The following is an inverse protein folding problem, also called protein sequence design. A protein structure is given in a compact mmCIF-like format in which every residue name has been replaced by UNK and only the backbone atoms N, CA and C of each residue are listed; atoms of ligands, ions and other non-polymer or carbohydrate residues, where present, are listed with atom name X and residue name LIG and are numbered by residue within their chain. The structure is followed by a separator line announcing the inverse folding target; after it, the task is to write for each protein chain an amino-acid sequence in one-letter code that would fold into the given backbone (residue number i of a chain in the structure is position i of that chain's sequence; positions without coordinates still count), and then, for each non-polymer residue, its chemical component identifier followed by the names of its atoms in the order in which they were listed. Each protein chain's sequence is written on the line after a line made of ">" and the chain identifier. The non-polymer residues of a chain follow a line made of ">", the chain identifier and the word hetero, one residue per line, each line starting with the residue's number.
data_IF_949175447837
#
_entry.id   IF_949175447837
#
_cell.length_a   1.000
_cell.length_b   1.000
_cell.length_c   1.000
_cell.angle_alpha   90.00
_cell.angle_beta   90.00
_cell.angle_gamma   90.00
#
_symmetry.space_group_name_H-M   'P 1'
#
loop_
_entity.id
_entity.type
_entity.pdbx_description
1 polymer ?
#
# COMPACT_ATOMS: atom_id res chain seq x y z
N UNK A 1 -14.52 21.11 17.55
CA UNK A 1 -14.48 20.00 17.80
C UNK A 1 -13.47 19.52 18.49
N UNK A 2 -13.13 18.82 19.67
CA UNK A 2 -12.08 18.20 19.99
C UNK A 2 -11.93 17.10 19.87
N UNK A 3 -10.94 17.13 19.05
CA UNK A 3 -10.42 15.66 18.10
C UNK A 3 -9.04 14.66 19.14
N UNK A 4 -9.21 13.57 19.77
CA UNK A 4 -8.70 12.93 20.49
C UNK A 4 -7.27 12.53 19.25
N UNK A 5 -6.00 12.54 19.89
CA UNK A 5 -4.92 12.28 19.34
C UNK A 5 -4.71 10.50 19.13
N UNK A 6 -4.75 10.46 17.85
CA UNK A 6 -4.87 8.95 17.33
C UNK A 6 -3.67 8.80 16.84
N UNK A 7 -2.88 7.79 17.20
CA UNK A 7 -1.71 7.22 16.69
C UNK A 7 -1.87 5.31 16.01
N UNK A 8 -3.19 4.81 15.97
CA UNK A 8 -2.94 4.17 15.66
C UNK A 8 -2.10 4.13 13.83
N UNK A 9 -1.58 2.81 13.80
CA UNK A 9 -1.37 2.90 12.29
C UNK A 9 -2.07 2.20 11.10
N UNK A 10 -3.59 1.76 11.20
CA UNK A 10 -4.45 1.51 10.44
C UNK A 10 -5.71 1.07 11.67
N UNK A 11 -7.12 1.00 11.07
CA UNK A 11 -7.22 2.83 10.18
C UNK A 11 -6.78 3.72 10.77
N UNK A 12 -6.20 5.13 10.37
CA UNK A 12 -5.24 5.84 10.57
C UNK A 12 -6.10 7.23 10.77
N UNK A 13 -4.93 8.00 11.47
CA UNK A 13 -5.83 9.40 11.22
C UNK A 13 -6.17 9.88 10.11
N UNK A 14 -7.33 10.94 9.71
CA UNK A 14 -7.73 11.08 8.03
C UNK A 14 -7.44 12.89 8.74
N UNK A 15 -6.65 13.26 7.60
CA UNK A 15 -6.73 15.03 7.78
C UNK A 15 -8.05 15.27 7.93
N UNK A 16 -8.71 16.58 8.88
CA UNK A 16 -9.55 16.94 9.34
C UNK A 16 -10.69 17.89 8.30
N UNK A 17 -9.67 18.20 7.82
CA UNK A 17 -10.00 19.07 6.30
C UNK A 17 -11.13 18.41 5.58
N UNK A 18 -10.19 17.47 5.22
CA UNK A 18 -11.37 15.97 4.37
C UNK A 18 -12.86 15.48 5.29
N UNK A 19 -12.67 15.14 6.14
CA UNK A 19 -13.26 14.74 6.70
C UNK A 19 -14.71 15.86 6.97
N UNK A 20 -14.48 16.80 7.02
CA UNK A 20 -15.44 18.12 7.16
C UNK A 20 -16.18 18.37 5.59
N UNK A 21 -15.10 18.58 4.50
CA UNK A 21 -15.73 18.07 3.06
C UNK A 21 -16.95 17.03 3.26
N UNK A 22 -16.40 15.86 3.46
CA UNK A 22 -17.01 14.66 3.07
C UNK A 22 -18.37 14.62 4.33
N UNK A 23 -18.23 15.21 5.27
CA UNK A 23 -19.37 15.45 6.30
C UNK A 23 -20.27 17.02 5.84
N UNK A 24 -20.08 17.87 5.44
CA UNK A 24 -20.81 18.55 4.12
C UNK A 24 -21.27 18.22 2.77
N UNK A 25 -20.95 17.35 2.33
CA UNK A 25 -21.39 16.61 1.17
C UNK A 25 -22.06 15.07 1.78
N UNK A 26 -22.50 14.77 2.56
CA UNK A 26 -22.59 13.97 3.00
C UNK A 26 -24.15 13.03 2.50
N UNK A 27 -24.85 14.36 2.91
CA UNK A 27 -26.70 14.01 2.69
C UNK A 27 -26.78 14.43 1.37
N UNK A 28 -26.29 15.47 0.78
CA UNK A 28 -26.45 16.21 -0.75
C UNK A 28 -25.08 16.41 -1.47
N UNK A 29 -24.31 15.70 -1.97
CA UNK A 29 -23.88 15.96 -3.21
C UNK A 29 -23.70 16.55 -4.63
N UNK A 30 -22.97 17.78 -4.00
CA UNK A 30 -23.46 19.25 -5.32
C UNK A 30 -24.62 19.34 -5.68
N UNK A 31 -25.66 19.28 -4.69
CA UNK A 31 -27.07 19.28 -4.87
C UNK A 31 -27.70 18.75 -5.51
N UNK A 32 -27.30 17.42 -5.69
CA UNK A 32 -27.81 16.07 -6.41
C UNK A 32 -28.95 15.76 -5.53
N UNK A 33 -29.13 16.25 -4.13
CA UNK A 33 -30.21 15.22 -3.34
C UNK A 33 -30.05 13.89 -3.03
N UNK A 34 -28.93 13.57 -3.09
CA UNK A 34 -28.41 12.07 -3.15
C UNK A 34 -26.87 12.50 -2.45
N UNK A 35 -26.76 11.80 -1.26
CA UNK A 35 -25.10 11.04 -1.15
C UNK A 35 -24.32 9.99 -2.26
N UNK A 36 -23.61 10.27 -1.85
CA UNK A 36 -22.29 9.47 -2.70
C UNK A 36 -22.61 8.03 -2.81
N UNK A 37 -23.02 7.48 -1.17
CA UNK A 37 -23.52 6.03 -1.22
C UNK A 37 -24.36 5.56 -1.54
N UNK A 38 -25.48 6.50 -2.46
CA UNK A 38 -26.82 6.56 -3.09
C UNK A 38 -26.59 6.25 -4.59
N UNK A 39 -25.64 7.05 -5.49
CA UNK A 39 -25.13 7.13 -6.55
C UNK A 39 -24.61 5.89 -6.64
N UNK A 40 -25.70 6.13 -8.03
CA UNK A 40 -24.87 4.08 -8.78
C UNK A 40 -23.63 4.27 -9.75
N UNK A 41 -22.50 3.45 -9.73
CA UNK A 41 -21.53 3.76 -10.08
C UNK A 41 -21.29 3.72 -11.52
N UNK A 42 -22.34 3.40 -12.04
CA UNK A 42 -22.56 3.47 -13.57
C UNK A 42 -23.71 4.58 -13.94
N UNK A 43 -23.12 5.68 -12.96
CA UNK A 43 -23.38 7.43 -13.28
C UNK A 43 -22.59 8.14 -13.93
N UNK A 44 -23.12 8.79 -14.47
CA UNK A 44 -21.87 9.78 -15.26
C UNK A 44 -21.04 10.28 -13.51
N UNK A 45 -21.89 10.76 -12.54
CA UNK A 45 -21.44 11.54 -11.49
C UNK A 45 -20.54 10.53 -10.54
N UNK A 46 -20.45 9.33 -10.64
CA UNK A 46 -19.46 8.55 -9.87
C UNK A 46 -18.69 8.01 -10.68
N UNK A 47 -18.89 7.70 -12.10
CA UNK A 47 -17.52 7.92 -13.26
C UNK A 47 -16.54 9.01 -13.06
N UNK A 48 -17.17 10.09 -13.14
CA UNK A 48 -16.14 11.23 -13.13
C UNK A 48 -15.77 11.47 -11.25
N UNK A 49 -16.30 11.03 -10.47
CA UNK A 49 -15.69 10.85 -8.92
C UNK A 49 -14.08 10.05 -9.52
N UNK A 50 -14.50 8.68 -9.87
CA UNK A 50 -13.60 7.75 -10.11
C UNK A 50 -12.41 7.85 -11.27
N UNK A 51 -12.89 8.54 -12.45
CA UNK A 51 -11.78 9.06 -13.03
C UNK A 51 -10.86 10.40 -12.44
N UNK A 52 -11.77 11.02 -11.89
CA UNK A 52 -10.59 12.15 -11.17
C UNK A 52 -9.90 11.74 -9.94
N UNK A 53 -10.25 10.77 -8.70
CA UNK A 53 -9.32 10.27 -7.85
C UNK A 53 -8.63 9.23 -8.69
N UNK A 54 -8.59 8.60 -9.68
CA UNK A 54 -7.16 8.00 -10.74
C UNK A 54 -6.04 8.91 -11.53
N UNK A 55 -6.96 9.73 -12.07
CA UNK A 55 -5.88 10.91 -12.27
C UNK A 55 -5.12 11.64 -11.08
N UNK A 56 -6.07 11.85 -10.37
CA UNK A 56 -5.17 12.90 -8.92
C UNK A 56 -3.98 11.40 -8.46
N UNK A 57 -4.51 10.62 -8.27
CA UNK A 57 -3.31 9.56 -8.02
C UNK A 57 -2.02 9.34 -8.64
N UNK A 58 -2.45 9.05 -10.13
CA UNK A 58 -1.35 9.40 -11.23
C UNK A 58 -0.63 10.10 -11.14
N UNK A 59 -1.30 11.81 -10.87
CA UNK A 59 -0.56 12.90 -10.91
C UNK A 59 0.55 12.50 -9.41
N UNK A 60 -0.08 12.14 -8.24
CA UNK A 60 0.57 12.20 -7.41
C UNK A 60 2.15 11.40 -7.03
N UNK A 61 2.04 10.51 -8.28
CA UNK A 61 3.63 8.78 -8.35
C UNK A 61 3.47 9.36 -9.50
N UNK A 62 3.22 10.13 -10.41
CA UNK A 62 4.06 10.13 -11.83
C UNK A 62 3.76 8.79 -12.39
N UNK A 63 2.77 8.07 -12.57
CA UNK A 63 2.18 6.89 -12.99
C UNK A 63 2.26 7.00 -14.44
N UNK A 64 3.02 6.29 -14.77
CA UNK A 64 3.17 6.58 -16.66
C UNK A 64 1.49 5.37 -17.25
N UNK A 65 1.04 5.69 -18.11
CA UNK A 65 0.04 5.19 -19.25
C UNK A 65 0.54 3.52 -19.32
N UNK A 66 1.61 3.19 -19.15
CA UNK A 66 1.82 1.82 -19.63
C UNK A 66 1.24 1.03 -17.87
N UNK A 67 1.22 1.57 -17.27
CA UNK A 67 0.91 1.05 -15.58
C UNK A 67 -1.09 1.18 -16.02
N UNK A 68 -1.65 0.07 -15.35
CA UNK A 68 -2.67 0.24 -14.94
C UNK A 68 -3.21 1.30 -13.50
N UNK A 69 -3.92 1.18 -13.28
CA UNK A 69 -4.45 1.84 -11.78
C UNK A 69 -6.14 0.89 -11.33
N UNK A 70 -5.86 0.23 -10.28
CA UNK A 70 -7.20 -0.10 -9.91
C UNK A 70 -7.61 0.00 -8.76
N UNK A 71 -8.59 0.20 -8.35
CA UNK A 71 -9.38 0.82 -6.69
C UNK A 71 -10.34 -0.49 -6.36
N UNK A 72 -9.87 -0.89 -5.93
CA UNK A 72 -10.58 -2.61 -5.86
C UNK A 72 -11.26 -3.12 -3.76
N UNK A 73 -12.14 -4.00 -3.91
CA UNK A 73 -12.70 -4.62 -2.72
C UNK A 73 -11.33 -5.16 -1.88
N UNK A 74 -11.30 -5.34 -0.38
CA UNK A 74 -10.75 -6.29 0.31
C UNK A 74 -9.21 -6.00 0.66
N UNK A 75 -8.92 -4.93 0.82
CA UNK A 75 -7.48 -4.54 1.13
C UNK A 75 -6.50 -5.33 0.82
N UNK A 76 -5.35 -4.97 1.38
CA UNK A 76 -3.79 -6.04 0.69
C UNK A 76 -4.35 -7.23 1.28
N UNK A 77 -5.04 -8.06 1.90
CA UNK A 77 -4.97 -9.15 2.36
C UNK A 77 -5.67 -9.89 1.07
N UNK A 78 -6.58 -9.21 0.62
CA UNK A 78 -6.96 -9.93 -0.78
C UNK A 78 -5.97 -10.06 -2.40
N UNK A 79 -5.23 -8.77 -2.08
CA UNK A 79 -3.85 -8.94 -3.26
C UNK A 79 -2.74 -10.28 -2.92
N UNK A 80 -2.83 -10.67 -1.68
CA UNK A 80 -1.85 -11.84 -1.74
C UNK A 80 -2.07 -12.89 -2.10
N UNK A 81 -3.69 -13.13 -2.14
CA UNK A 81 -4.07 -14.69 -2.53
C UNK A 81 -4.28 -14.30 -4.37
N UNK A 82 -4.71 -12.56 -5.00
CA UNK A 82 -4.41 -12.42 -6.19
C UNK A 82 -3.38 -12.32 -7.20
N UNK A 83 -2.41 -11.98 -6.53
CA UNK A 83 -0.99 -12.06 -6.88
C UNK A 83 -0.45 -13.34 -7.14
N UNK A 84 -0.29 -14.43 -6.72
CA UNK A 84 -0.14 -15.61 -7.28
C UNK A 84 -0.86 -16.03 -8.31
N UNK A 85 -2.26 -16.27 -8.34
CA UNK A 85 -3.13 -16.17 -9.00
C UNK A 85 -3.24 -15.74 -10.64
N UNK A 86 -2.61 -14.30 -10.14
CA UNK A 86 -2.18 -13.56 -11.73
C UNK A 86 -1.27 -13.71 -12.25
N UNK A 87 0.08 -14.46 -11.71
CA UNK A 87 1.49 -13.79 -11.92
C UNK A 87 2.70 -15.01 -11.91
N UNK A 88 1.85 -16.09 -10.95
CA UNK A 88 2.53 -17.18 -11.09
C UNK A 88 2.26 -18.35 -11.92
N UNK A 89 2.65 -18.81 -12.66
CA UNK A 89 2.78 -19.97 -13.39
C UNK A 89 2.69 -22.04 -12.69
N UNK A 90 2.28 -22.31 -13.28
CA UNK A 90 2.70 -23.75 -12.82
C UNK A 90 3.99 -24.37 -12.54
N UNK A 91 4.51 -23.68 -13.45
CA UNK A 91 6.39 -24.34 -13.24
C UNK A 91 7.39 -23.33 -12.66
N UNK A 92 6.63 -22.03 -12.55
CA UNK A 92 7.80 -21.05 -11.78
C UNK A 92 7.68 -20.84 -10.69
N UNK A 93 8.69 -20.30 -9.95
CA UNK A 93 8.64 -20.35 -8.51
C UNK A 93 8.68 -18.85 -8.06
N UNK A 94 7.61 -18.10 -6.89
CA UNK A 94 7.66 -16.97 -6.92
C UNK A 94 8.75 -16.82 -5.44
N UNK A 95 9.70 -15.92 -5.55
CA UNK A 95 10.77 -14.98 -4.50
C UNK A 95 9.65 -14.29 -3.82
N UNK A 96 10.38 -14.73 -2.52
CA UNK A 96 9.87 -13.71 -1.05
C UNK A 96 11.12 -12.78 -0.49
N UNK A 97 10.91 -11.91 -0.08
CA UNK A 97 11.93 -11.41 0.85
C UNK A 97 11.42 -11.67 2.27
N UNK A 98 11.90 -12.51 3.16
CA UNK A 98 10.60 -12.14 4.65
C UNK A 98 11.43 -10.97 5.46
N UNK A 99 10.78 -10.03 5.79
CA UNK A 99 11.31 -8.69 6.38
C UNK A 99 10.74 -8.28 7.83
N UNK A 100 9.19 -9.03 7.94
CA UNK A 100 8.41 -9.31 8.90
C UNK A 100 7.08 -9.79 8.95
N UNK A 101 5.95 -9.17 9.61
CA UNK A 101 4.97 -9.92 9.68
C UNK A 101 4.49 -9.63 8.46
N UNK A 102 4.14 -8.72 7.66
CA UNK A 102 3.12 -8.97 6.52
C UNK A 102 3.73 -9.53 5.15
N UNK A 103 5.56 -9.59 5.27
CA UNK A 103 5.72 -10.25 4.50
C UNK A 103 5.50 -11.88 4.79
N UNK A 104 5.49 -12.38 6.35
CA UNK A 104 4.75 -13.71 6.53
C UNK A 104 3.81 -14.20 5.98
N UNK A 105 2.96 -12.97 6.14
CA UNK A 105 1.40 -13.32 5.89
C UNK A 105 1.03 -13.51 4.30
N UNK A 106 2.23 -12.66 3.55
CA UNK A 106 1.69 -12.61 1.98
C UNK A 106 2.69 -13.55 1.57
N UNK A 107 3.98 -14.45 2.36
CA UNK A 107 4.43 -15.48 2.06
C UNK A 107 3.35 -17.27 2.62
N UNK A 108 3.07 -17.14 3.23
CA UNK A 108 1.88 -18.26 4.07
C UNK A 108 0.72 -17.98 2.37
N UNK A 109 -0.13 -16.81 2.04
CA UNK A 109 -1.06 -17.10 1.43
C UNK A 109 -0.50 -17.66 0.21
N UNK A 110 0.55 -17.17 -0.62
CA UNK A 110 1.20 -17.44 -1.53
C UNK A 110 1.68 -18.85 -2.01
N UNK A 111 2.08 -19.71 -0.54
CA UNK A 111 2.30 -21.40 -0.58
C UNK A 111 1.21 -21.85 -1.13
N UNK A 112 -0.19 -21.14 -0.86
CA UNK A 112 -1.29 -22.00 -1.56
C UNK A 112 -1.54 -22.07 -2.70
N UNK A 113 -0.95 -21.26 -3.54
CA UNK A 113 -0.96 -21.66 -5.07
C UNK A 113 0.37 -21.37 -5.84
N UNK A 114 1.35 -21.39 -5.28
CA UNK A 114 2.55 -21.72 -6.07
C UNK A 114 3.76 -21.86 -5.12
N UNK A 115 4.86 -22.21 -6.06
CA UNK A 115 6.05 -22.70 -4.98
C UNK A 115 6.82 -21.35 -4.52
N UNK A 116 7.29 -21.23 -3.54
CA UNK A 116 7.34 -20.42 -2.95
C UNK A 116 8.96 -20.29 -2.52
N UNK A 117 10.23 -19.50 -2.69
CA UNK A 117 11.19 -19.28 -2.51
C UNK A 117 11.43 -17.99 -1.27
N UNK A 118 11.81 -18.35 0.05
CA UNK A 118 12.40 -17.44 0.79
C UNK A 118 13.80 -16.80 0.21
N UNK A 119 13.88 -15.49 -0.75
CA UNK A 119 14.83 -15.32 -1.40
C UNK A 119 15.98 -14.50 -0.28
N UNK A 120 15.47 -14.13 0.80
CA UNK A 120 16.40 -13.66 1.39
C UNK A 120 15.19 -13.13 3.32
N UNK A 121 15.89 -13.22 4.42
CA UNK A 121 15.37 -12.81 5.63
C UNK A 121 15.93 -12.42 6.60
N UNK A 122 15.58 -11.55 7.72
CA UNK A 122 15.69 -10.77 8.60
C UNK A 122 15.55 -11.67 10.15
N UNK A 123 14.74 -12.40 9.94
CA UNK A 123 14.01 -13.40 10.97
C UNK A 123 14.78 -13.99 12.24
N UNK A 124 16.29 -13.92 12.04
CA UNK A 124 16.97 -14.74 12.80
C UNK A 124 17.59 -13.59 13.59
N UNK A 125 17.52 -12.68 13.04
CA UNK A 125 18.06 -10.93 14.02
C UNK A 125 17.06 -9.98 14.46
N UNK A 126 15.57 -10.94 14.44
CA UNK A 126 14.45 -10.62 15.18
C UNK A 126 14.07 -9.37 14.24
N UNK A 127 14.26 -9.19 12.61
CA UNK A 127 13.16 -8.00 11.84
C UNK A 127 14.28 -6.94 11.83
N UNK A 128 15.51 -6.75 12.52
CA UNK A 128 16.23 -5.62 12.62
C UNK A 128 16.52 -4.87 11.59
N UNK A 129 16.81 -5.32 10.61
CA UNK A 129 16.93 -5.00 9.70
C UNK A 129 16.74 -5.17 7.81
N UNK A 130 16.56 -4.36 6.71
CA UNK A 130 15.94 -5.35 5.47
C UNK A 130 17.45 -5.98 4.79
N UNK A 131 17.15 -7.11 4.51
CA UNK A 131 18.18 -7.59 3.78
C UNK A 131 18.45 -6.84 2.50
N UNK A 132 19.78 -6.76 2.25
CA UNK A 132 20.56 -5.79 1.09
C UNK A 132 20.11 -6.93 0.10
N UNK A 133 19.45 -6.22 -1.26
CA UNK A 133 19.10 -6.51 -2.96
C UNK A 133 20.34 -7.56 -3.51
N UNK A 134 21.32 -7.24 -3.05
CA UNK A 134 22.32 -8.15 -3.63
C UNK A 134 22.60 -9.34 -3.05
N UNK A 135 22.28 -9.23 -2.13
CA UNK A 135 22.13 -11.12 -1.25
C UNK A 135 20.56 -11.93 -0.86
N UNK A 136 19.90 -11.28 -1.58
CA UNK A 136 18.99 -11.99 -2.26
C UNK A 136 19.06 -13.28 -3.30
N UNK A 137 19.12 -14.39 -2.92
CA UNK A 137 19.35 -15.60 -3.26
C UNK A 137 17.31 -15.69 -4.40
N UNK A 138 17.43 -15.36 -5.74
CA UNK A 138 16.71 -15.67 -6.23
C UNK A 138 16.47 -16.58 -7.33
N UNK A 139 15.51 -17.41 -7.37
CA UNK A 139 15.22 -18.95 -8.29
C UNK A 139 15.43 -18.62 -9.82
N UNK A 140 16.01 -19.20 -10.43
CA UNK A 140 16.43 -19.48 -11.65
C UNK A 140 14.91 -19.03 -12.56
N UNK A 141 13.60 -19.48 -12.32
CA UNK A 141 12.72 -19.83 -13.23
C UNK A 141 11.87 -18.69 -12.17
N UNK A 142 12.20 -17.66 -11.54
CA UNK A 142 11.59 -17.09 -10.62
C UNK A 142 10.43 -15.92 -11.70
N UNK A 143 9.49 -15.96 -10.93
CA UNK A 143 8.21 -15.57 -11.90
C UNK A 143 7.93 -13.96 -11.19
N UNK A 144 8.30 -13.63 -9.90
CA UNK A 144 8.54 -12.29 -9.64
C UNK A 144 9.35 -12.55 -7.84
N UNK A 145 9.59 -11.38 -7.83
CA UNK A 145 10.29 -11.12 -6.16
C UNK A 145 9.07 -9.94 -5.49
N UNK A 146 8.62 -10.27 -4.36
CA UNK A 146 7.48 -10.07 -3.47
C UNK A 146 8.38 -9.98 -2.26
N UNK A 147 7.82 -7.76 -1.91
CA UNK A 147 8.60 -7.30 -0.96
C UNK A 147 7.24 -6.57 -0.25
N UNK A 148 7.80 -6.24 1.37
CA UNK A 148 7.17 -5.61 2.19
C UNK A 148 7.88 -4.39 2.31
N UNK A 149 8.01 -3.21 1.47
CA UNK A 149 8.87 -2.00 1.85
C UNK A 149 8.69 -1.46 3.34
N UNK A 150 7.79 -1.21 3.58
CA UNK A 150 7.81 -0.87 5.06
C UNK A 150 6.97 -1.65 5.76
N UNK A 151 7.43 -2.34 6.96
CA UNK A 151 6.51 -3.25 7.56
C UNK A 151 5.93 -2.58 8.71
N UNK A 152 4.66 -2.05 8.72
CA UNK A 152 3.93 -1.54 9.71
C UNK A 152 4.16 -1.65 11.22
N UNK A 153 3.95 -2.77 11.62
CA UNK A 153 3.94 -3.72 13.04
C UNK A 153 5.78 -3.29 13.34
N UNK A 154 6.62 -3.78 12.59
CA UNK A 154 8.21 -3.70 13.37
C UNK A 154 8.72 -2.47 12.99
N UNK A 155 8.07 -1.59 12.22
CA UNK A 155 8.98 0.17 11.76
C UNK A 155 10.31 0.00 10.59
N UNK A 156 10.29 -1.38 9.98
CA UNK A 156 11.40 -1.75 8.97
C UNK A 156 10.78 -1.32 8.11
N UNK A 157 12.12 -0.35 7.07
CA UNK A 157 11.87 -0.26 5.77
C UNK A 157 12.46 -0.52 4.73
N UNK A 158 12.87 -0.61 3.79
CA UNK A 158 13.62 -0.64 2.55
C UNK A 158 13.51 0.85 2.10
N UNK A 159 15.38 1.51 1.79
CA UNK A 159 15.46 2.64 1.39
C UNK A 159 15.29 2.45 -0.18
N UNK A 160 16.09 1.99 -0.37
CA UNK A 160 16.81 1.51 -1.63
C UNK A 160 16.49 0.68 -2.34
N UNK A 161 15.84 0.50 -3.94
CA UNK A 161 15.34 -0.04 -4.41
C UNK A 161 16.77 -0.39 -5.68
N UNK A 162 17.52 -1.08 -6.28
CA UNK A 162 18.05 -1.28 -7.55
C UNK A 162 17.21 -1.70 -8.59
N UNK A 163 17.48 -1.49 -10.06
CA UNK A 163 17.05 -2.51 -11.07
C UNK A 163 16.86 -3.99 -10.52
N UNK A 164 15.69 -4.76 -11.10
CA UNK A 164 15.56 -6.26 -10.76
C UNK A 164 15.53 -6.78 -12.46
N UNK A 165 16.17 -7.72 -12.70
CA UNK A 165 15.69 -8.67 -14.11
C UNK A 165 14.32 -9.64 -13.40
N UNK A 166 13.67 -9.37 -12.34
CA UNK A 166 12.59 -10.25 -11.92
C UNK A 166 11.41 -9.30 -11.82
N UNK A 167 10.45 -9.30 -12.43
CA UNK A 167 9.61 -8.43 -11.67
C UNK A 167 9.33 -8.21 -9.97
N UNK A 168 9.09 -6.70 -9.68
CA UNK A 168 9.24 -6.67 -8.49
C UNK A 168 7.65 -6.08 -7.80
N UNK A 169 7.29 -7.03 -6.63
CA UNK A 169 6.16 -7.19 -6.53
C UNK A 169 6.25 -6.35 -4.77
N UNK A 170 5.39 -5.44 -4.73
CA UNK A 170 5.30 -4.88 -3.25
C UNK A 170 4.32 -4.64 -2.67
N UNK A 171 4.44 -4.96 -1.37
CA UNK A 171 2.98 -4.21 -0.43
C UNK A 171 3.40 -2.52 -0.08
N UNK A 172 3.06 -1.68 -0.95
CA UNK A 172 3.01 -0.29 -0.31
C UNK A 172 1.61 0.24 0.83
N UNK A 173 0.90 -0.79 1.63
CA UNK A 173 0.11 0.25 1.99
C UNK A 173 0.28 0.73 3.40
N UNK A 174 1.66 0.72 4.12
CA UNK A 174 1.61 1.80 4.57
C UNK A 174 3.23 2.65 4.38
N UNK A 175 3.48 2.28 2.97
CA UNK A 175 3.92 3.60 2.48
C UNK A 175 3.86 4.33 1.78
N UNK A 176 2.96 3.81 0.77
CA UNK A 176 2.48 4.77 -0.62
C UNK A 176 1.87 6.59 0.26
N UNK A 177 2.18 6.96 -0.93
CA UNK A 177 1.87 8.44 -0.62
C UNK A 177 2.64 9.72 0.66
N UNK A 178 3.89 8.30 1.43
CA UNK A 178 4.21 8.99 2.11
C UNK A 178 5.42 10.11 2.01
N UNK A 179 6.22 9.74 0.93
CA UNK A 179 7.44 10.22 0.51
C UNK A 179 7.76 10.16 -1.39
N UNK A 180 8.47 10.79 -1.91
CA UNK A 180 8.64 10.06 -3.60
C UNK A 180 9.01 8.98 -3.54
N UNK A 181 8.53 8.37 -4.71
CA UNK A 181 8.55 6.87 -4.97
C UNK A 181 9.13 6.25 -6.67
N UNK A 182 9.77 5.78 -7.18
CA UNK A 182 10.25 5.72 -8.05
C UNK A 182 9.41 4.49 -8.56
N UNK A 183 8.34 5.04 -9.08
CA UNK A 183 6.86 3.42 -9.42
C UNK A 183 7.77 2.87 -10.72
N UNK A 184 8.80 3.00 -11.86
CA UNK A 184 8.92 2.39 -12.39
C UNK A 184 10.21 1.01 -12.18
N UNK A 185 10.53 1.27 -10.91
CA UNK A 185 11.44 0.15 -10.80
C UNK A 185 10.35 -0.82 -9.99
N UNK A 186 8.74 -0.93 -10.03
CA UNK A 186 7.84 -2.00 -9.60
C UNK A 186 6.97 -2.29 -10.58
N UNK A 187 6.55 -3.93 -11.07
CA UNK A 187 6.10 -4.45 -12.08
C UNK A 187 4.61 -4.21 -11.32
N UNK A 188 4.52 -4.63 -9.76
CA UNK A 188 2.85 -4.50 -9.38
C UNK A 188 3.37 -3.49 -8.03
N UNK A 189 2.86 -2.51 -7.54
CA UNK A 189 2.72 -1.95 -6.53
C UNK A 189 1.27 -2.31 -5.35
N UNK A 190 1.22 -2.64 -4.82
CA UNK A 190 -0.74 -3.08 -4.36
C UNK A 190 -0.45 -2.64 -2.71
N UNK A 191 -1.85 -2.46 -1.95
CA UNK A 191 -2.22 -1.89 -1.03
C UNK A 191 -3.46 -2.06 0.04
N UNK A 192 -3.34 -1.74 0.88
CA UNK A 192 -5.00 -1.11 1.73
C UNK A 192 -4.95 0.47 1.98
N UNK A 193 -6.16 0.83 1.62
CA UNK A 193 -5.90 2.45 1.67
C UNK A 193 -6.30 2.95 3.49
N UNK A 194 -6.53 2.09 3.89
CA UNK A 194 -7.08 2.50 5.60
C UNK A 194 -5.84 3.12 6.56
N UNK A 195 -4.02 3.39 5.29
CA UNK A 195 -3.06 3.32 6.87
C UNK A 195 -3.58 4.53 6.43
N UNK A 196 -3.20 5.32 4.48
CA UNK A 196 -2.51 6.61 3.91
C UNK A 196 -3.40 7.34 2.70
N UNK A 197 -4.12 6.12 2.12
CA UNK A 197 -5.11 6.67 1.49
C UNK A 197 -6.11 7.34 1.88
N UNK A 198 -7.02 6.84 3.05
CA UNK A 198 -8.66 6.57 3.27
C UNK A 198 -9.36 5.93 3.97
N UNK A 199 -10.82 5.37 3.62
CA UNK A 199 -10.78 4.70 5.05
C UNK A 199 -10.68 3.39 4.16
N UNK A 200 -10.95 2.19 5.47
CA UNK A 200 -10.75 0.71 5.27
C UNK A 200 -11.98 0.04 4.19
N UNK A 201 -11.74 -0.91 3.67
CA UNK A 201 -12.24 -1.54 2.19
C UNK A 201 -12.07 -1.02 1.29
N UNK A 202 -11.39 -0.37 1.08
CA UNK A 202 -10.68 -0.28 -0.57
C UNK A 202 -9.17 -0.85 0.03
N UNK A 203 -8.87 -0.93 -1.86
CA UNK A 203 -7.49 -1.80 -1.86
C UNK A 203 -6.98 -1.05 -3.14
N UNK A 204 -5.98 -0.96 -2.88
CA UNK A 204 -5.19 -0.29 -4.55
C UNK A 204 -4.44 -1.07 -5.05
N UNK A 205 -3.99 -1.40 -6.59
CA UNK A 205 -2.78 -1.67 -7.58
C UNK A 205 -2.53 -1.01 -8.54
N UNK A 206 -1.05 -0.52 -8.44
CA UNK A 206 -0.69 -0.22 -9.72
C UNK A 206 -0.07 -1.21 -10.54
N UNK A 207 -0.10 -1.79 -11.36
CA UNK A 207 0.44 -2.93 -12.59
C UNK A 207 0.53 -2.57 -13.85
N UNK A 208 2.13 -2.96 -13.90
CA UNK A 208 2.38 -3.33 -15.11
C UNK A 208 1.70 -3.88 -16.37
N UNK A 209 1.43 -3.05 -17.30
CA UNK A 209 0.42 -3.77 -18.14
C UNK A 209 0.90 -5.19 -18.96
N UNK A 210 2.16 -5.07 -19.03
CA UNK A 210 3.09 -6.70 -18.86
C UNK A 210 2.78 -7.40 -18.60
N UNK A 211 1.91 -7.39 -17.24
CA UNK A 211 2.03 -8.49 -16.40
C UNK A 211 0.86 -9.29 -16.58
N UNK A 212 -0.10 -8.44 -17.79
CA UNK A 212 -1.53 -8.63 -17.49
C UNK A 212 -1.53 -10.00 -18.35
N UNK A 213 -3.18 -10.79 -18.53
CA UNK A 213 -3.32 -11.75 -19.39
C UNK A 213 -2.79 -13.51 -18.93
N UNK A 214 -1.74 -13.13 -17.87
CA UNK A 214 -1.45 -14.63 -17.52
C UNK A 214 -1.95 -15.21 -16.22
N UNK A 215 -3.39 -14.90 -16.13
CA UNK A 215 -4.25 -15.32 -14.87
C UNK A 215 -4.44 -17.30 -14.53
N UNK A 216 -3.94 -17.72 -14.18
CA UNK A 216 -4.46 -19.54 -13.73
C UNK A 216 -5.87 -19.29 -13.84
N UNK A 217 -6.17 -20.38 -15.10
CA UNK A 217 -7.29 -20.93 -15.61
C UNK A 217 -9.04 -21.03 -13.91
N UNK A 218 -8.11 -20.95 -13.17
CA UNK A 218 -8.75 -21.13 -11.51
C UNK A 218 -9.11 -20.19 -11.24
N UNK A 219 -8.22 -18.87 -11.37
CA UNK A 219 -8.68 -17.45 -10.86
C UNK A 219 -9.98 -16.87 -11.34
N UNK A 220 -10.33 -16.76 -10.09
CA UNK A 220 -11.94 -16.36 -9.68
C UNK A 220 -11.68 -14.68 -11.16
N UNK A 221 -12.96 -14.23 -11.53
CA UNK A 221 -13.20 -13.27 -12.04
C UNK A 221 -12.77 -12.13 -11.69
N UNK A 222 -13.27 -11.55 -10.31
CA UNK A 222 -13.08 -11.03 -8.84
C UNK A 222 -11.65 -10.77 -8.50
N UNK A 223 -10.77 -11.27 -8.49
CA UNK A 223 -9.71 -11.74 -8.66
C UNK A 223 -8.35 -11.65 -9.79
N UNK A 224 -9.25 -11.83 -10.11
CA UNK A 224 -8.30 -11.30 -11.94
C UNK A 224 -8.04 -9.39 -12.52
N UNK A 225 -6.88 -9.42 -12.39
CA UNK A 225 -6.28 -7.96 -12.67
C UNK A 225 -6.64 -7.46 -14.21
N UNK A 226 -6.39 -8.87 -15.22
CA UNK A 226 -6.93 -8.23 -16.88
C UNK A 226 -8.01 -7.74 -16.76
N UNK A 227 -9.44 -8.50 -15.71
CA UNK A 227 -10.86 -8.47 -15.49
C UNK A 227 -10.96 -7.09 -14.87
N UNK A 228 -10.66 -6.74 -14.49
CA UNK A 228 -10.51 -5.47 -13.25
C UNK A 228 -10.33 -4.64 -14.11
N UNK A 229 -8.94 -4.91 -14.79
CA UNK A 229 -8.83 -3.74 -15.38
C UNK A 229 -9.67 -3.18 -16.77
N UNK A 230 -9.83 -3.93 -17.38
CA UNK A 230 -11.04 -3.81 -18.27
C UNK A 230 -12.34 -3.39 -18.15
N UNK A 231 -12.45 -3.35 -16.78
CA UNK A 231 -13.69 -3.30 -15.96
C UNK A 231 -13.23 -1.58 -15.51
N UNK A 232 -12.29 -1.19 -15.49
CA UNK A 232 -11.96 0.48 -15.09
C UNK A 232 -11.76 0.08 -13.52
N UNK A 233 -11.73 -1.05 -13.03
CA UNK A 233 -12.38 -1.33 -11.42
C UNK A 233 -13.48 -1.37 -11.08
N UNK A 234 -14.74 -1.34 -11.83
CA UNK A 234 -16.13 -1.36 -11.98
C UNK A 234 -16.68 -2.42 -12.53
N UNK A 235 -15.67 -3.76 -12.32
CA UNK A 235 -16.20 -4.99 -12.78
C UNK A 235 -17.81 -5.28 -12.32
N UNK A 236 -18.01 -5.24 -10.83
CA UNK A 236 -19.36 -5.09 -10.24
C UNK A 236 -18.67 -3.67 -9.43
N UNK A 237 -20.13 -3.66 -8.43
CA UNK A 237 -20.12 -2.12 -7.34
C UNK A 237 -18.89 -2.12 -6.81
N UNK A 238 -18.15 -0.97 -7.08
CA UNK A 238 -16.76 -0.86 -5.92
C UNK A 238 -17.59 -0.38 -4.91
N UNK A 239 -15.95 -0.60 -3.66
CA UNK A 239 -16.40 0.47 -2.71
C UNK A 239 -16.78 1.67 -2.79
N UNK A 240 -17.84 2.38 -3.29
CA UNK A 240 -18.06 3.74 -3.94
C UNK A 240 -17.59 5.13 -2.84
N UNK A 241 -18.22 4.63 -2.01
CA UNK A 241 -17.71 5.89 -0.79
C UNK A 241 -16.73 5.80 -0.15
N UNK A 242 -15.73 4.50 -0.24
CA UNK A 242 -14.21 4.25 0.01
C UNK A 242 -13.46 5.06 -0.62
N UNK A 243 -13.56 5.07 -2.02
CA UNK A 243 -13.21 5.58 -3.39
C UNK A 243 -13.39 7.01 -3.44
N UNK A 244 -14.74 7.22 -3.46
CA UNK A 244 -15.11 8.85 -2.97
C UNK A 244 -13.82 9.57 -1.76
N UNK A 245 -13.66 9.27 -1.18
CA UNK A 245 -13.05 9.76 0.42
C UNK A 245 -11.71 9.90 -0.40
N UNK A 246 -11.16 8.53 -0.55
CA UNK A 246 -9.91 8.76 -1.46
C UNK A 246 -9.43 9.91 -2.16
N UNK A 247 -10.20 9.60 -2.86
CA UNK A 247 -10.02 10.99 -3.80
C UNK A 247 -9.92 12.19 -2.90
N UNK A 248 -10.75 12.21 -2.07
CA UNK A 248 -10.89 13.55 -1.24
C UNK A 248 -9.51 13.93 -0.36
N UNK A 249 -8.40 12.78 -0.56
CA UNK A 249 -7.62 12.92 0.27
C UNK A 249 -6.15 13.20 -0.79
N UNK A 250 -6.35 12.37 -1.97
CA UNK A 250 -5.60 12.76 -3.05
C UNK A 250 -5.68 14.15 -3.40
N UNK A 251 -6.44 15.20 -3.42
CA UNK A 251 -7.22 16.20 -3.38
C UNK A 251 -6.50 17.35 -2.20
N UNK A 252 -6.17 16.97 -1.30
CA UNK A 252 -5.76 17.07 -0.25
C UNK A 252 -4.53 17.23 -0.39
N UNK A 253 -3.90 16.27 -0.48
CA UNK A 253 -2.43 16.13 -0.26
C UNK A 253 -2.04 17.03 -2.10
N UNK A 254 -2.23 17.03 -3.00
CA UNK A 254 -2.12 18.32 -4.18
C UNK A 254 -2.13 19.45 -3.50
N UNK A 255 -2.83 19.70 -2.59
CA UNK A 255 -3.60 21.18 -1.97
C UNK A 255 -2.46 21.92 -1.02
N UNK A 256 -1.78 20.84 -0.56
CA UNK A 256 -0.72 21.03 0.02
C UNK A 256 1.17 20.90 -0.35
N UNK A 257 0.87 20.81 -1.52
CA UNK A 257 2.09 20.72 -2.31
C UNK A 257 2.53 19.33 -2.46
N UNK A 258 1.73 18.13 -2.29
CA UNK A 258 1.90 17.01 -3.10
C UNK A 258 2.72 16.25 -2.56
N UNK A 259 3.65 15.25 -3.48
CA UNK A 259 4.55 14.18 -2.38
C UNK A 259 5.51 14.42 -1.45
N UNK A 260 6.64 15.00 -2.36
CA UNK A 260 7.26 16.25 -1.92
C UNK A 260 7.08 16.43 0.08
N UNK A 261 6.23 17.77 -0.33
CA UNK A 261 6.22 18.56 0.48
C UNK A 261 5.55 17.66 1.93
N UNK A 262 4.81 16.65 1.80
CA UNK A 262 4.23 15.64 3.02
C UNK A 262 5.64 14.31 3.02
N UNK A 263 6.52 14.25 2.83
CA UNK A 263 7.50 13.59 2.80
C UNK A 263 8.68 14.52 3.77
N UNK A 264 8.41 15.82 3.44
CA UNK A 264 9.31 16.61 4.22
C UNK A 264 8.26 16.18 5.92
N UNK A 265 7.31 16.73 5.77
CA UNK A 265 6.62 16.89 7.07
C UNK A 265 7.12 15.43 7.59
N UNK A 266 6.42 14.03 6.88
CA UNK A 266 6.98 13.19 7.42
C UNK A 266 8.13 12.44 8.15
N UNK A 267 9.62 13.11 7.39
CA UNK A 267 10.48 13.00 7.65
C UNK A 267 11.04 13.57 8.98
N UNK A 268 10.19 15.04 9.43
CA UNK A 268 10.44 16.06 10.45
C UNK A 268 10.18 15.38 10.91
N UNK A 269 8.73 14.97 11.15
CA UNK A 269 7.92 14.10 12.57
C UNK A 269 8.48 13.22 13.29
N UNK A 270 9.10 12.10 11.58
CA UNK A 270 10.26 10.82 12.12
C UNK A 270 11.32 11.25 12.85
N UNK A 271 12.17 11.97 12.39
CA UNK A 271 13.52 12.35 13.12
C UNK A 271 13.12 12.83 14.70
N UNK A 272 11.83 13.73 14.80
CA UNK A 272 12.02 14.54 15.97
C UNK A 272 11.46 13.42 16.90
N UNK A 273 10.63 12.28 16.83
CA UNK A 273 10.10 11.38 17.13
C UNK A 273 11.38 10.11 17.78
N UNK A 274 12.09 9.78 16.79
CA UNK A 274 13.18 8.59 16.98
C UNK A 274 14.45 9.60 17.58
N UNK A 275 14.42 10.96 17.69
CA UNK A 275 15.91 11.54 18.69
C UNK A 275 15.01 11.49 20.11
N UNK A 276 13.70 11.80 20.50
CA UNK A 276 13.36 11.71 21.41
C UNK A 276 13.50 10.03 22.31
N UNK A 277 13.49 9.09 21.50
CA UNK A 277 13.83 7.56 21.58
C UNK A 277 15.17 7.29 21.66
N UNK A 278 16.42 7.98 20.80
CA UNK A 278 17.46 7.37 21.16
C UNK A 278 17.92 8.31 22.10
N UNK A 279 17.70 9.20 22.71
CA UNK A 279 17.97 10.15 23.92
C UNK A 279 17.61 9.39 25.12
N UNK A 280 16.69 8.52 25.12
CA UNK A 280 15.98 8.37 26.46
C UNK A 280 16.26 7.24 27.02
N UNK A 281 16.50 6.76 27.51
CA UNK A 281 16.96 5.73 29.12
C UNK A 281 15.66 4.76 29.41
N UNK A 282 14.67 4.63 29.04
CA UNK A 282 13.42 4.45 29.17
C UNK A 282 12.74 3.81 27.62
N UNK A 283 12.96 4.94 26.45
CA UNK A 283 12.80 3.98 25.46
C UNK A 283 13.33 3.82 24.54
N UNK A 284 13.10 2.80 23.82
CA UNK A 284 14.56 1.77 22.54
C UNK A 284 13.69 1.50 21.63
N UNK A 285 14.35 1.91 20.16
CA UNK A 285 13.61 0.94 19.20
C UNK A 285 15.20 0.46 18.19
N UNK A 286 14.72 -0.58 18.30
CA UNK A 286 15.74 -1.89 17.54
C UNK A 286 16.15 -1.95 16.21
N UNK A 287 15.77 -1.18 15.52
CA UNK A 287 15.50 -1.13 14.22
C UNK A 287 16.90 -0.51 14.03
N UNK A 288 17.66 -1.12 13.04
CA UNK A 288 18.55 0.03 12.66
C UNK A 288 18.77 1.27 11.91
N UNK A 289 19.10 2.24 12.35
CA UNK A 289 18.75 3.53 11.91
C UNK A 289 18.36 3.76 10.46
N UNK A 290 19.56 3.19 9.57
CA UNK A 290 19.17 2.93 7.97
C UNK A 290 17.69 2.60 7.44
N UNK A 291 17.12 1.95 8.17
CA UNK A 291 16.17 0.77 8.12
C UNK A 291 15.00 1.21 8.82
N UNK A 292 14.90 2.23 9.41
CA UNK A 292 13.87 2.69 9.91
C UNK A 292 12.81 3.38 9.31
N UNK A 293 11.43 2.88 9.28
CA UNK A 293 10.58 3.74 8.68
C UNK A 293 9.94 5.48 9.16
N UNK A 294 9.63 6.04 8.37
CA UNK A 294 8.93 7.64 8.45
C UNK A 294 7.97 7.69 8.78
N UNK A 295 7.03 6.30 8.93
CA UNK A 295 5.27 6.00 8.89
C UNK A 295 5.17 5.85 10.05
N UNK A 296 5.76 4.67 10.78
CA UNK A 296 5.32 3.35 11.73
C UNK A 296 7.21 3.76 12.57
N UNK A 297 6.78 4.30 13.51
CA UNK A 297 7.76 4.43 14.55
C UNK A 297 7.48 3.67 15.79
N UNK A 298 7.44 2.19 16.05
CA UNK A 298 7.46 1.18 17.12
C UNK A 298 8.35 1.45 18.26
N UNK A 299 8.48 1.60 19.46
CA UNK A 299 9.15 1.29 20.18
C UNK A 299 9.15 0.46 21.57
N UNK A 300 9.99 0.63 22.41
CA UNK A 300 9.86 -1.00 23.38
C UNK A 300 9.70 0.46 24.53
N UNK A 301 9.32 0.06 26.10
CA UNK A 301 9.37 0.34 27.36
C UNK A 301 10.85 -0.05 27.90
N UNK A 302 11.10 0.73 28.88
CA UNK A 302 11.94 -0.39 29.72
C UNK A 302 11.68 -1.00 30.47
N UNK A 303 10.26 -1.06 31.01
CA UNK A 303 9.64 -2.05 31.65
C UNK A 303 9.05 -3.69 30.92
N UNK A 304 9.64 -3.96 30.85
CA UNK A 304 9.13 -5.50 30.29
C UNK A 304 7.50 -5.31 30.66
N UNK A 305 6.53 -5.31 31.97
CA UNK A 305 5.03 -5.15 32.46
C UNK A 305 4.24 -4.47 31.70
N UNK A 306 5.44 -3.67 30.79
CA UNK A 306 4.18 -2.35 30.15
C UNK A 306 4.44 -2.48 28.69
N UNK A 307 5.24 -3.33 28.52
CA UNK A 307 4.98 -3.94 26.82
C UNK A 307 3.84 -4.44 26.12
#
# INVERSE_FOLDING_TARGET
>A
MNRKYNFGAGPATMPLSVLEEVQSELLDWKGLGLSVMEISHRSKEFVEIAQEAESDFRDLLNISESYGVLFMHGGATMHNAMIPLNLASKNKTADYVHSGHWAARSIKEAQRYTHVNIAASSEEEGFTFFPAQDQWNLSENSCYVHITPNETIGGLCLKNLTDSKVPVVADYSSGILSEPLEIDKFSLIYGGAQKNIGPAGLGFAIIDKNLLNNAQDITPTMLNYTKMLEGESMYNTPPTFAWYVAGKVFKWLKSIGGIAAIGEINNTKAKKLYKFIDDSDFYSNNIRKENRSIMNVPFLLGNEDLN
#
